data_IF_861450347058
#
_entry.id   IF_861450347058
#
_cell.length_a   1.000
_cell.length_b   1.000
_cell.length_c   1.000
_cell.angle_alpha   90.00
_cell.angle_beta   90.00
_cell.angle_gamma   90.00
#
_symmetry.space_group_name_H-M   'P 1'
#
loop_
_entity.id
_entity.type
_entity.pdbx_description
1 polymer ?
#
# COMPACT_ATOMS: atom_id res chain seq x y z
N UNK A 1 -35.81 -34.40 -10.76
CA UNK A 1 -34.88 -33.56 -10.79
C UNK A 1 -34.92 -32.23 -9.95
N UNK A 2 -34.82 -32.20 -8.88
CA UNK A 2 -34.63 -31.40 -7.99
C UNK A 2 -34.09 -30.34 -8.29
N UNK A 3 -34.68 -28.94 -8.69
CA UNK A 3 -34.14 -27.94 -9.46
C UNK A 3 -33.13 -27.00 -7.88
N UNK A 4 -31.87 -27.24 -8.00
CA UNK A 4 -31.31 -26.80 -7.36
C UNK A 4 -31.19 -25.21 -6.87
N UNK A 5 -31.33 -24.71 -6.11
CA UNK A 5 -31.80 -23.35 -5.69
C UNK A 5 -30.66 -22.30 -6.20
N UNK A 6 -30.51 -21.68 -7.16
CA UNK A 6 -29.14 -21.33 -7.71
C UNK A 6 -28.68 -20.32 -6.64
N UNK A 7 -27.78 -20.65 -6.12
CA UNK A 7 -26.48 -19.72 -5.06
C UNK A 7 -26.56 -18.52 -5.43
N UNK A 8 -26.76 -17.18 -4.75
CA UNK A 8 -26.19 -15.87 -5.06
C UNK A 8 -25.52 -15.38 -3.95
N UNK A 9 -23.89 -14.50 -4.34
CA UNK A 9 -22.92 -14.07 -3.78
C UNK A 9 -23.12 -12.09 -3.88
N UNK A 10 -23.26 -11.97 -2.91
CA UNK A 10 -22.76 -10.16 -2.65
C UNK A 10 -21.60 -10.13 -3.08
N UNK A 11 -21.32 -9.19 -4.35
CA UNK A 11 -20.49 -8.53 -5.11
C UNK A 11 -19.79 -7.55 -4.14
N UNK A 12 -18.68 -7.74 -3.59
CA UNK A 12 -17.62 -7.44 -2.47
C UNK A 12 -17.45 -5.77 -2.90
N UNK A 13 -17.06 -5.13 -4.41
CA UNK A 13 -17.29 -3.98 -4.87
C UNK A 13 -18.44 -3.18 -5.10
N UNK A 14 -20.21 -3.86 -5.60
CA UNK A 14 -21.11 -3.31 -5.59
C UNK A 14 -22.48 -3.15 -4.58
N UNK A 15 -21.80 -4.15 -3.72
CA UNK A 15 -22.98 -4.58 -2.60
C UNK A 15 -24.32 -5.67 -3.37
N UNK A 16 -24.26 -5.32 -4.99
CA UNK A 16 -25.59 -6.51 -5.59
C UNK A 16 -25.29 -7.91 -5.37
N UNK A 17 -26.26 -8.80 -5.50
CA UNK A 17 -26.22 -10.21 -5.49
C UNK A 17 -25.79 -10.35 -6.77
N UNK A 18 -25.23 -11.32 -7.27
CA UNK A 18 -24.52 -11.99 -8.24
C UNK A 18 -24.69 -13.78 -8.13
N UNK A 19 -25.44 -14.35 -9.58
CA UNK A 19 -25.29 -15.93 -10.10
C UNK A 19 -24.08 -15.93 -10.79
N UNK A 20 -23.60 -17.11 -10.32
CA UNK A 20 -22.30 -17.75 -11.03
C UNK A 20 -21.92 -17.41 -12.54
N UNK A 21 -23.07 -16.85 -13.27
CA UNK A 21 -23.04 -16.15 -14.70
C UNK A 21 -22.44 -15.19 -14.48
N UNK A 22 -22.12 -13.97 -13.57
CA UNK A 22 -21.96 -12.88 -13.59
C UNK A 22 -20.14 -13.08 -12.88
N UNK A 23 -20.01 -13.49 -12.59
CA UNK A 23 -18.69 -13.69 -11.39
C UNK A 23 -17.61 -14.43 -12.73
N UNK A 24 -17.72 -14.35 -14.10
CA UNK A 24 -17.28 -15.72 -14.68
C UNK A 24 -15.49 -15.15 -14.84
N UNK A 25 -15.15 -13.85 -14.75
CA UNK A 25 -13.77 -13.48 -14.81
C UNK A 25 -12.96 -13.77 -13.27
N UNK A 26 -13.39 -13.51 -12.66
CA UNK A 26 -12.66 -14.03 -11.10
C UNK A 26 -13.11 -15.52 -10.79
N UNK A 27 -13.82 -16.01 -11.46
CA UNK A 27 -14.11 -17.88 -10.92
C UNK A 27 -13.27 -18.27 -12.14
N UNK A 28 -12.57 -17.95 -13.27
CA UNK A 28 -11.45 -18.42 -14.14
C UNK A 28 -10.14 -18.21 -13.64
N UNK A 29 -9.84 -17.05 -12.89
CA UNK A 29 -9.13 -16.60 -12.47
C UNK A 29 -8.48 -18.17 -11.02
N UNK A 30 -9.70 -17.89 -10.35
CA UNK A 30 -9.46 -18.89 -8.86
C UNK A 30 -9.24 -20.03 -9.45
N UNK A 31 -10.20 -21.02 -10.34
CA UNK A 31 -10.11 -22.18 -10.96
C UNK A 31 -9.11 -22.74 -11.55
N UNK A 32 -7.90 -21.42 -12.23
CA UNK A 32 -6.52 -21.79 -12.49
C UNK A 32 -5.65 -22.04 -11.21
N UNK A 33 -5.75 -20.94 -9.90
CA UNK A 33 -5.08 -21.20 -8.81
C UNK A 33 -5.64 -22.94 -8.26
N UNK A 34 -7.03 -23.17 -8.39
CA UNK A 34 -6.89 -24.08 -7.20
C UNK A 34 -6.56 -25.57 -8.17
N UNK A 35 -6.75 -25.62 -9.16
CA UNK A 35 -6.36 -26.45 -9.81
C UNK A 35 -5.07 -26.80 -9.32
N UNK A 36 -4.22 -25.73 -10.15
CA UNK A 36 -2.66 -25.90 -9.71
C UNK A 36 -2.02 -26.02 -8.48
N UNK A 37 -2.59 -25.82 -6.88
CA UNK A 37 -1.93 -25.39 -6.05
C UNK A 37 -3.00 -26.43 -4.80
N UNK A 38 -3.76 -27.02 -5.54
CA UNK A 38 -5.13 -27.61 -4.70
C UNK A 38 -5.17 -28.88 -4.98
N UNK A 39 -4.84 -29.05 -6.29
CA UNK A 39 -5.43 -30.44 -6.94
C UNK A 39 -6.76 -30.73 -7.25
N UNK A 40 -7.33 -29.52 -6.86
CA UNK A 40 -8.87 -29.43 -6.63
C UNK A 40 -9.80 -29.24 -8.56
N UNK A 41 -10.68 -29.75 -8.56
CA UNK A 41 -11.53 -29.46 -9.72
C UNK A 41 -12.09 -27.56 -9.95
N UNK A 42 -11.29 -26.85 -11.27
CA UNK A 42 -11.93 -25.63 -11.45
C UNK A 42 -13.36 -25.60 -11.14
N UNK A 43 -14.12 -26.47 -11.39
CA UNK A 43 -15.45 -26.60 -10.78
C UNK A 43 -15.92 -25.86 -9.27
N UNK A 44 -14.96 -26.13 -8.38
CA UNK A 44 -14.85 -26.07 -7.41
C UNK A 44 -14.78 -24.59 -6.93
N UNK A 45 -14.38 -23.41 -7.69
CA UNK A 45 -14.40 -22.58 -7.50
C UNK A 45 -14.99 -21.60 -6.60
N UNK A 46 -16.29 -21.52 -7.52
CA UNK A 46 -17.43 -20.94 -7.01
C UNK A 46 -17.38 -21.68 -5.65
N UNK A 47 -17.73 -22.53 -5.30
CA UNK A 47 -17.76 -22.87 -3.17
C UNK A 47 -16.49 -22.25 -2.66
N UNK A 48 -15.46 -22.09 -3.15
CA UNK A 48 -14.43 -21.91 -2.74
C UNK A 48 -14.32 -20.05 -2.72
N UNK A 49 -14.78 -19.52 -3.23
CA UNK A 49 -15.53 -17.93 -3.55
C UNK A 49 -16.40 -18.05 -2.47
N UNK A 50 -17.44 -18.37 -2.47
CA UNK A 50 -18.36 -18.12 -1.57
C UNK A 50 -17.86 -18.17 0.29
N UNK A 51 -17.04 -19.72 0.77
CA UNK A 51 -16.82 -20.33 1.80
C UNK A 51 -15.58 -19.54 2.48
N UNK A 52 -15.11 -18.74 1.29
CA UNK A 52 -13.54 -18.03 1.58
C UNK A 52 -13.68 -16.49 1.44
N UNK A 53 -12.59 -15.96 2.25
CA UNK A 53 -13.06 -13.98 2.49
C UNK A 53 -12.45 -13.46 1.61
N UNK A 54 -12.54 -14.06 0.24
CA UNK A 54 -11.91 -13.93 -1.15
C UNK A 54 -11.94 -12.11 -1.72
N UNK A 55 -11.07 -11.38 -2.23
CA UNK A 55 -11.53 -10.15 -2.75
C UNK A 55 -11.63 -10.34 -3.90
N UNK A 56 -12.38 -10.16 -4.52
CA UNK A 56 -13.31 -10.48 -6.10
C UNK A 56 -14.17 -8.96 -6.29
N UNK A 57 -14.35 -9.17 -7.53
CA UNK A 57 -15.85 -8.05 -8.15
C UNK A 57 -16.29 -8.69 -9.24
N UNK A 58 -17.69 -8.26 -9.40
CA UNK A 58 -18.20 -9.26 -10.47
C UNK A 58 -18.10 -8.48 -12.10
N UNK A 59 -18.80 -9.22 -12.82
CA UNK A 59 -18.40 -9.38 -14.43
C UNK A 59 -18.59 -7.46 -14.89
N UNK A 60 -19.57 -7.19 -14.33
CA UNK A 60 -20.03 -5.47 -14.52
C UNK A 60 -19.68 -4.71 -13.77
N UNK A 61 -19.08 -5.01 -12.53
CA UNK A 61 -17.90 -3.88 -11.99
C UNK A 61 -16.69 -3.90 -12.74
N UNK A 62 -15.67 -4.80 -13.46
CA UNK A 62 -14.97 -5.32 -13.94
C UNK A 62 -14.86 -4.37 -15.54
N UNK A 63 -15.75 -4.52 -16.12
CA UNK A 63 -16.18 -3.82 -17.18
C UNK A 63 -16.37 -2.59 -17.58
N UNK A 64 -17.03 -2.21 -16.43
CA UNK A 64 -17.28 -0.47 -15.61
C UNK A 64 -15.98 0.25 -15.40
N UNK A 65 -15.51 -0.62 -15.39
CA UNK A 65 -14.01 -0.38 -14.63
C UNK A 65 -14.38 0.40 -12.89
N UNK A 66 -15.30 0.12 -12.52
CA UNK A 66 -15.38 -0.05 -10.82
C UNK A 66 -14.50 -0.37 -9.97
N UNK A 67 -14.14 -2.11 -10.60
CA UNK A 67 -12.89 -2.67 -10.21
C UNK A 67 -11.84 -2.95 -11.09
N UNK A 68 -10.82 -3.52 -11.01
CA UNK A 68 -9.90 -4.24 -12.32
C UNK A 68 -9.35 -5.21 -12.24
N UNK A 69 -8.96 -5.98 -12.78
CA UNK A 69 -8.59 -7.47 -12.12
C UNK A 69 -7.10 -7.17 -11.82
N UNK A 70 -7.42 -8.35 -10.51
CA UNK A 70 -5.82 -9.12 -10.03
C UNK A 70 -5.21 -9.58 -10.39
N UNK A 71 -3.77 -9.85 -10.35
CA UNK A 71 -3.06 -10.77 -10.69
C UNK A 71 -2.16 -11.48 -9.49
N UNK A 72 -3.27 -12.84 -9.13
CA UNK A 72 -2.40 -13.55 -8.11
C UNK A 72 -0.82 -13.90 -7.92
N UNK A 73 -0.46 -14.45 -9.35
CA UNK A 73 0.90 -14.45 -9.43
C UNK A 73 2.18 -13.75 -9.55
N UNK A 74 1.59 -12.13 -9.06
CA UNK A 74 2.40 -10.94 -8.78
C UNK A 74 1.87 -10.34 -7.26
N UNK A 75 1.08 -11.51 -7.14
CA UNK A 75 1.11 -11.09 -5.33
C UNK A 75 1.92 -11.80 -4.34
N UNK A 76 2.49 -11.20 -3.61
CA UNK A 76 3.23 -11.45 -2.14
C UNK A 76 2.42 -12.50 -1.56
N UNK A 77 2.06 -13.78 -1.79
CA UNK A 77 1.18 -14.62 -0.97
C UNK A 77 1.35 -15.72 -0.40
N UNK A 78 1.23 -16.65 0.55
CA UNK A 78 1.64 -18.06 0.47
C UNK A 78 -0.20 -18.83 0.67
N UNK A 79 -1.22 -18.09 0.56
CA UNK A 79 -2.73 -19.06 0.48
C UNK A 79 -4.07 -18.20 0.34
N UNK A 80 -4.22 -17.05 -0.17
CA UNK A 80 -5.14 -16.01 -0.37
C UNK A 80 -4.68 -15.41 -1.29
N UNK A 81 -5.24 -15.31 -2.74
CA UNK A 81 -4.87 -14.36 -3.71
C UNK A 81 -6.06 -13.51 -3.18
N UNK A 82 -5.95 -11.97 -3.74
CA UNK A 82 -7.06 -10.67 -4.47
C UNK A 82 -7.41 -11.23 -5.83
N UNK A 83 -8.31 -11.51 -6.35
CA UNK A 83 -9.03 -11.91 -7.58
C UNK A 83 -8.90 -10.16 -7.98
N UNK A 84 -9.73 -9.57 -7.80
CA UNK A 84 -10.13 -8.12 -8.02
C UNK A 84 -9.43 -6.98 -7.28
N UNK A 85 -9.48 -5.62 -7.70
CA UNK A 85 -9.22 -4.31 -7.02
C UNK A 85 -10.51 -3.45 -7.32
N UNK A 86 -10.64 -2.85 -6.12
CA UNK A 86 -11.94 -1.85 -6.23
C UNK A 86 -11.66 -0.86 -5.16
N UNK A 87 -12.28 0.38 -5.25
CA UNK A 87 -11.76 1.55 -4.45
C UNK A 87 -12.44 1.45 -3.14
N UNK A 88 -11.13 2.25 -1.73
CA UNK A 88 -11.93 2.23 -0.48
C UNK A 88 -11.86 2.82 0.09
N UNK A 89 -12.76 3.61 1.16
CA UNK A 89 -12.57 4.66 1.73
C UNK A 89 -11.55 4.71 2.63
N UNK A 90 -10.98 5.49 3.18
CA UNK A 90 -10.20 5.48 4.47
C UNK A 90 -9.69 6.75 5.31
N UNK A 91 -10.04 6.57 6.33
CA UNK A 91 -9.40 7.94 7.31
C UNK A 91 -8.46 8.01 7.67
N UNK A 92 -7.66 8.88 7.59
CA UNK A 92 -6.17 9.50 7.84
C UNK A 92 -5.99 9.38 8.89
N UNK A 93 -4.56 8.14 9.62
CA UNK A 93 -4.81 8.50 11.14
C UNK A 93 -4.33 10.07 11.34
N UNK A 94 -3.32 10.18 10.75
CA UNK A 94 -2.43 11.56 11.00
C UNK A 94 -3.57 12.85 11.27
N UNK A 95 -3.97 13.40 10.17
CA UNK A 95 -4.81 14.06 9.51
C UNK A 95 -6.55 14.24 9.91
N UNK A 96 -6.85 13.28 9.83
CA UNK A 96 -8.43 12.69 10.46
C UNK A 96 -9.40 13.15 8.78
N UNK A 97 -8.22 13.38 7.89
CA UNK A 97 -9.05 13.61 6.70
C UNK A 97 -9.55 12.04 5.36
N UNK A 98 -10.43 12.11 4.96
CA UNK A 98 -10.99 11.05 4.34
C UNK A 98 -10.59 10.79 2.99
N UNK A 99 -9.56 9.68 2.78
CA UNK A 99 -8.84 9.90 1.21
C UNK A 99 -9.47 8.12 0.90
N UNK A 100 -8.80 7.82 -1.07
CA UNK A 100 -9.41 6.57 -0.91
C UNK A 100 -8.06 5.57 -1.09
N UNK A 101 -8.23 4.70 -1.26
CA UNK A 101 -7.22 3.44 -1.52
C UNK A 101 -7.83 3.36 -2.53
N UNK A 102 -6.99 3.77 -3.76
CA UNK A 102 -7.35 3.79 -5.07
C UNK A 102 -7.27 2.23 -5.96
N UNK A 103 -7.95 1.51 -6.72
CA UNK A 103 -7.88 0.43 -7.05
C UNK A 103 -6.84 0.11 -8.00
N UNK A 104 -6.15 1.19 -8.04
CA UNK A 104 -4.86 1.28 -8.86
C UNK A 104 -3.50 1.32 -8.06
N UNK A 105 -3.79 1.72 -7.02
CA UNK A 105 -2.72 1.91 -5.89
C UNK A 105 -2.77 0.61 -5.47
N UNK A 106 -3.76 -0.14 -5.08
CA UNK A 106 -3.97 -1.39 -4.50
C UNK A 106 -2.59 -2.26 -5.01
N UNK A 107 -3.22 -2.07 -6.66
CA UNK A 107 -2.75 -2.96 -7.93
C UNK A 107 -0.70 -2.93 -7.83
N UNK A 108 -0.58 -1.89 -7.99
CA UNK A 108 0.89 -1.35 -7.77
C UNK A 108 1.43 -1.95 -6.17
N UNK A 109 0.40 -1.53 -5.18
CA UNK A 109 1.11 -2.00 -3.61
C UNK A 109 1.31 -3.45 -3.50
N UNK A 110 0.04 -4.62 -4.37
CA UNK A 110 0.67 -5.73 -4.00
C UNK A 110 1.22 -6.28 -5.00
N UNK A 111 1.52 -5.93 -6.33
CA UNK A 111 1.96 -6.94 -7.62
C UNK A 111 3.05 -6.22 -8.04
N UNK A 112 3.48 -4.85 -7.82
CA UNK A 112 4.96 -4.26 -8.08
C UNK A 112 5.42 -3.66 -6.75
N UNK A 113 5.00 -3.61 -5.24
CA UNK A 113 5.95 -3.79 -4.64
C UNK A 113 5.58 -4.16 -3.68
N UNK A 114 4.98 -5.72 -3.97
CA UNK A 114 5.15 -6.99 -3.04
C UNK A 114 4.82 -6.83 -2.03
N UNK A 115 3.77 -5.47 -1.25
CA UNK A 115 2.93 -5.39 -0.09
C UNK A 115 2.40 -6.84 -0.16
N UNK A 116 2.78 -7.22 1.38
CA UNK A 116 1.63 -8.20 2.17
C UNK A 116 0.54 -7.65 1.91
N UNK A 117 -0.73 -8.49 1.27
CA UNK A 117 -2.26 -8.14 1.01
C UNK A 117 -3.13 -7.81 2.12
N UNK A 118 -2.82 -7.54 3.44
CA UNK A 118 -3.04 -7.27 4.35
C UNK A 118 -2.88 -5.83 4.91
N UNK A 119 -1.97 -5.43 4.10
CA UNK A 119 -0.94 -4.36 4.07
C UNK A 119 -2.19 -3.13 3.69
N UNK A 120 -2.83 -1.92 4.24
CA UNK A 120 -3.42 -1.02 3.60
C UNK A 120 -2.81 0.57 4.91
N UNK A 121 -3.00 1.50 3.49
CA UNK A 121 -2.72 2.70 3.90
C UNK A 121 -3.49 3.37 5.33
N UNK A 122 -2.34 3.79 5.97
CA UNK A 122 -3.18 3.83 7.04
C UNK A 122 -3.51 5.75 7.39
N UNK A 123 -2.57 6.06 6.52
CA UNK A 123 -2.31 7.87 5.98
C UNK A 123 -2.14 8.62 5.25
N UNK A 124 -3.00 9.28 4.41
CA UNK A 124 -3.31 10.16 3.30
C UNK A 124 -1.66 10.75 2.49
N UNK A 125 -2.13 10.77 1.05
CA UNK A 125 -0.82 10.60 0.71
C UNK A 125 0.18 11.81 1.04
N UNK A 126 -0.52 12.97 1.02
CA UNK A 126 0.23 14.37 2.03
C UNK A 126 1.41 13.52 3.29
N UNK A 127 0.81 13.15 4.34
CA UNK A 127 0.91 12.10 5.20
C UNK A 127 2.00 11.47 5.30
N UNK A 128 1.77 10.60 4.04
CA UNK A 128 2.59 9.33 3.90
C UNK A 128 4.11 10.05 3.43
N UNK A 129 3.82 11.36 2.54
CA UNK A 129 5.25 11.91 2.23
C UNK A 129 6.04 12.95 3.28
N UNK A 130 5.21 13.02 4.36
CA UNK A 130 5.37 14.24 5.48
C UNK A 130 6.44 13.05 6.79
N UNK A 131 5.66 11.86 6.49
CA UNK A 131 6.54 10.69 7.60
C UNK A 131 7.73 10.14 6.83
N UNK A 132 7.46 10.06 5.37
CA UNK A 132 8.87 9.80 4.34
C UNK A 132 10.31 10.80 4.56
N UNK A 133 9.54 12.08 4.40
CA UNK A 133 10.68 13.30 4.24
C UNK A 133 11.09 13.20 5.87
N UNK A 134 10.61 12.96 6.94
CA UNK A 134 11.00 13.16 8.53
C UNK A 134 11.59 12.14 8.45
N UNK A 135 11.99 11.25 8.37
CA UNK A 135 12.57 9.97 7.99
C UNK A 135 13.50 9.82 7.60
N UNK A 136 13.65 10.08 6.63
CA UNK A 136 14.57 10.64 5.67
C UNK A 136 15.62 11.87 6.19
N UNK A 137 15.22 12.75 6.90
CA UNK A 137 16.00 13.86 7.82
C UNK A 137 16.69 13.26 8.72
N UNK A 138 15.76 12.25 9.46
CA UNK A 138 16.22 11.81 10.83
C UNK A 138 17.58 10.80 10.49
N UNK A 139 17.35 10.17 9.10
CA UNK A 139 18.62 9.24 8.88
C UNK A 139 19.51 10.14 8.16
N UNK A 140 19.61 11.06 7.58
CA UNK A 140 20.59 11.84 7.59
C UNK A 140 21.87 12.79 8.50
N UNK A 141 20.85 13.28 9.74
CA UNK A 141 21.06 14.05 10.57
C UNK A 141 22.19 12.83 11.51
N UNK A 142 21.14 11.67 11.92
CA UNK A 142 22.01 10.30 12.05
C UNK A 142 23.21 9.87 11.50
N UNK A 143 22.96 9.80 10.09
CA UNK A 143 24.78 9.63 9.94
C UNK A 143 25.56 10.66 9.79
N UNK A 144 25.13 11.99 10.30
CA UNK A 144 26.49 12.74 9.88
C UNK A 144 26.65 13.28 11.50
N UNK A 145 25.91 13.14 12.60
CA UNK A 145 25.70 13.03 14.51
C UNK A 145 27.11 12.10 14.89
N UNK A 146 27.20 10.82 14.10
CA UNK A 146 27.60 9.90 14.06
C UNK A 146 29.58 10.27 14.15
N UNK A 147 30.01 10.86 13.44
CA UNK A 147 31.24 11.25 12.75
C UNK A 147 31.78 12.28 13.97
N UNK A 148 33.04 12.12 13.73
CA UNK A 148 33.93 12.89 15.00
C UNK A 148 33.72 14.22 14.52
N UNK A 149 33.43 15.29 15.37
CA UNK A 149 33.24 16.89 15.19
C UNK A 149 34.36 17.46 14.61
N UNK A 150 35.37 17.17 14.72
CA UNK A 150 36.38 17.48 13.75
C UNK A 150 36.19 17.09 12.31
N UNK A 151 35.66 16.01 11.67
CA UNK A 151 35.31 15.75 10.52
C UNK A 151 34.16 15.86 9.64
N UNK A 152 33.69 16.30 10.43
CA UNK A 152 31.88 16.89 9.89
C UNK A 152 32.20 17.88 9.02
N UNK A 153 31.92 18.05 7.59
CA UNK A 153 31.93 19.20 6.48
C UNK A 153 31.49 20.13 7.05
N UNK A 154 32.08 21.30 6.58
CA UNK A 154 30.84 22.59 6.61
C UNK A 154 30.02 22.51 5.93
N UNK A 155 29.66 22.07 4.85
CA UNK A 155 28.52 20.89 3.69
C UNK A 155 27.55 20.39 4.89
N UNK A 156 27.78 19.15 5.39
CA UNK A 156 27.22 18.45 6.38
C UNK A 156 26.41 19.79 7.42
N UNK A 157 27.78 20.52 7.78
CA UNK A 157 27.02 21.57 9.05
C UNK A 157 25.86 22.47 8.44
N UNK A 158 25.93 23.10 7.32
CA UNK A 158 24.74 23.53 6.60
C UNK A 158 23.45 22.23 6.94
N UNK A 159 23.87 21.17 6.24
CA UNK A 159 22.73 20.20 5.76
C UNK A 159 21.81 20.22 7.42
N UNK A 160 22.83 20.18 8.33
CA UNK A 160 22.34 20.11 10.37
C UNK A 160 21.97 21.33 10.05
N UNK A 161 21.87 22.43 10.05
CA UNK A 161 21.39 23.80 10.15
C UNK A 161 19.67 23.92 9.80
N UNK A 162 20.49 23.48 7.80
CA UNK A 162 18.50 23.90 7.19
C UNK A 162 17.53 22.45 7.74
N UNK A 163 18.03 21.40 8.27
CA UNK A 163 16.66 20.33 8.80
C UNK A 163 16.14 20.99 10.41
N UNK A 164 17.32 21.23 11.26
CA UNK A 164 16.81 21.70 12.12
C UNK A 164 16.35 23.46 12.11
N UNK A 165 16.25 23.75 11.16
CA UNK A 165 15.40 25.38 11.27
C UNK A 165 14.31 25.01 10.37
N UNK A 166 14.09 23.63 9.79
CA UNK A 166 12.77 23.46 8.98
C UNK A 166 12.12 22.87 10.37
N UNK A 167 12.51 22.63 11.05
CA UNK A 167 11.98 21.56 12.45
C UNK A 167 11.67 22.17 13.22
N UNK A 168 11.60 23.64 12.99
CA UNK A 168 11.40 24.60 14.34
C UNK A 168 12.49 24.77 15.18
N UNK A 169 13.85 24.07 15.47
CA UNK A 169 14.90 23.83 15.86
C UNK A 169 15.59 25.42 16.41
N UNK A 170 15.21 26.05 16.62
CA UNK A 170 16.12 27.26 16.13
C UNK A 170 17.67 27.48 17.10
N UNK A 171 17.71 27.26 18.54
CA UNK A 171 18.29 26.59 19.22
C UNK A 171 19.83 25.74 18.94
N UNK A 172 19.43 24.47 18.36
CA UNK A 172 20.44 23.62 17.12
C UNK A 172 21.32 24.18 16.09
N UNK A 173 19.84 25.18 15.01
CA UNK A 173 20.46 25.63 13.91
C UNK A 173 21.85 26.36 14.43
N UNK A 174 21.23 27.36 15.45
CA UNK A 174 22.13 28.45 16.36
C UNK A 174 23.58 27.57 16.25
N UNK A 175 23.62 26.36 17.14
CA UNK A 175 24.26 25.70 17.39
C UNK A 175 25.62 25.82 16.31
N UNK A 176 24.99 25.17 15.16
CA UNK A 176 25.56 24.64 14.23
C UNK A 176 26.29 25.92 13.20
N UNK A 177 25.24 26.67 12.89
CA UNK A 177 25.87 27.73 12.64
C UNK A 177 27.07 28.04 13.21
N UNK A 178 27.19 28.44 14.33
CA UNK A 178 28.72 28.85 15.17
C UNK A 178 29.88 28.23 15.01
N UNK A 179 29.37 26.53 14.96
CA UNK A 179 30.26 25.67 14.02
C UNK A 179 30.91 26.24 12.77
N UNK A 180 30.08 26.23 11.97
CA UNK A 180 30.27 27.09 10.36
C UNK A 180 31.58 27.86 10.53
N UNK A 181 30.95 29.08 11.11
CA UNK A 181 31.99 29.92 11.41
C UNK A 181 33.22 29.93 12.12
N UNK A 182 33.19 28.88 13.20
CA UNK A 182 34.03 28.51 13.73
C UNK A 182 35.18 27.67 12.88
N UNK A 183 35.02 26.78 11.78
CA UNK A 183 35.75 26.24 10.90
C UNK A 183 35.99 27.05 9.57
N UNK A 184 35.08 28.33 9.07
CA UNK A 184 35.45 28.95 8.37
C UNK A 184 36.56 30.18 8.89
N UNK A 185 37.02 30.21 9.75
CA UNK A 185 37.88 31.15 10.56
C UNK A 185 39.50 30.64 11.00
N UNK A 186 39.28 29.24 10.58
CA UNK A 186 40.55 27.82 11.09
C UNK A 186 40.93 27.28 9.69
N UNK A 187 40.01 27.68 8.56
CA UNK A 187 41.11 27.46 7.05
C UNK A 187 41.45 28.75 6.55
#
# INVERSE_FOLDING_TARGET
MRKQKEKYVKCPCCSIEKPRTEITVCLSILGKIIVKHYEMSASDAYEMLIDSNYIWACDDCLNRKKAIVAFPTFQNNELDSYLAYYDTDVTCRTCGTKFTFTKEEKKLWYETLKFRMESMPVNCLPCRKQVRLLKAQNNTLSEILKKDAHEISIEELKTLVDIYTQWDKQEKATYYERLITKKLKSL
#
